data_IF_187940537218
#
_entry.id   IF_187940537218
#
_cell.length_a   1.000
_cell.length_b   1.000
_cell.length_c   1.000
_cell.angle_alpha   90.00
_cell.angle_beta   90.00
_cell.angle_gamma   90.00
#
_symmetry.space_group_name_H-M   'P 1'
#
loop_
_entity.id
_entity.type
_entity.pdbx_description
1 polymer ?
#
# COMPACT_ATOMS: atom_id res chain seq x y z
N UNK A 1 -1.27 -5.64 -42.56
CA UNK A 1 -2.44 -6.71 -42.17
C UNK A 1 -2.46 -6.14 -40.85
N UNK A 2 -3.01 -5.11 -39.80
CA UNK A 2 -3.17 -4.67 -38.78
C UNK A 2 -4.45 -5.52 -37.93
N UNK A 3 -4.36 -6.47 -37.10
CA UNK A 3 -5.27 -7.12 -36.68
C UNK A 3 -5.97 -6.71 -35.43
N UNK A 4 -7.03 -6.06 -35.16
CA UNK A 4 -7.79 -5.26 -34.32
C UNK A 4 -8.10 -5.97 -32.98
N UNK A 5 -7.54 -5.65 -32.24
CA UNK A 5 -7.44 -6.73 -30.90
C UNK A 5 -8.97 -6.10 -30.45
N UNK A 6 -9.74 -6.96 -29.78
CA UNK A 6 -11.41 -6.77 -29.49
C UNK A 6 -11.20 -6.14 -28.12
N UNK A 7 -11.97 -5.29 -27.63
CA UNK A 7 -12.06 -4.73 -26.30
C UNK A 7 -13.23 -5.75 -25.21
N UNK A 8 -12.84 -6.81 -25.36
CA UNK A 8 -13.35 -7.57 -24.38
C UNK A 8 -12.51 -8.83 -23.59
N UNK A 9 -11.22 -8.67 -23.58
CA UNK A 9 -10.79 -9.87 -22.90
C UNK A 9 -9.25 -9.80 -21.97
N UNK A 10 -9.72 -7.90 -21.48
CA UNK A 10 -8.34 -7.36 -20.60
C UNK A 10 -8.94 -7.49 -19.29
N UNK A 11 -10.05 -8.19 -19.12
CA UNK A 11 -10.54 -8.15 -17.31
C UNK A 11 -10.08 -9.95 -16.60
N UNK A 12 -9.20 -10.38 -17.43
CA UNK A 12 -8.79 -12.10 -16.90
C UNK A 12 -7.27 -11.67 -16.58
N UNK A 13 -6.60 -10.80 -17.38
CA UNK A 13 -5.44 -10.85 -16.89
C UNK A 13 -5.11 -9.63 -15.65
N UNK A 14 -6.02 -9.35 -15.35
CA UNK A 14 -6.08 -8.12 -14.01
C UNK A 14 -6.88 -8.98 -12.54
N UNK A 15 -7.25 -10.15 -12.96
CA UNK A 15 -7.60 -10.56 -11.18
C UNK A 15 -5.90 -11.50 -11.01
N UNK A 16 -4.87 -12.07 -11.82
CA UNK A 16 -3.51 -12.46 -11.33
C UNK A 16 -3.13 -11.33 -11.05
N UNK A 17 -3.01 -10.70 -11.58
CA UNK A 17 -2.05 -9.51 -10.83
C UNK A 17 -2.67 -8.43 -9.49
N UNK A 18 -4.06 -9.21 -9.04
CA UNK A 18 -4.40 -8.57 -7.78
C UNK A 18 -3.83 -9.43 -6.47
N UNK A 19 -3.35 -10.93 -7.02
CA UNK A 19 -2.90 -11.65 -5.82
C UNK A 19 -1.65 -11.52 -5.59
N UNK A 20 -0.64 -10.60 -6.02
CA UNK A 20 0.33 -9.83 -5.13
C UNK A 20 -0.05 -8.41 -4.70
N UNK A 21 -0.79 -8.08 -3.64
CA UNK A 21 -0.99 -7.35 -2.83
C UNK A 21 -0.89 -7.58 -1.85
N UNK A 22 -0.42 -6.14 -0.96
CA UNK A 22 0.32 -6.64 0.71
C UNK A 22 -0.14 -5.57 1.36
N UNK A 23 -1.32 -5.62 2.45
CA UNK A 23 -1.64 -4.51 3.06
C UNK A 23 -1.02 -4.70 4.58
N UNK A 24 -0.33 -3.63 4.77
CA UNK A 24 0.77 -3.58 6.23
C UNK A 24 -0.12 -2.40 6.91
N UNK A 25 -1.18 -3.14 7.62
CA UNK A 25 -1.05 -2.14 9.08
C UNK A 25 0.02 -1.57 10.22
N UNK A 26 -0.74 -0.13 9.91
CA UNK A 26 0.73 0.65 10.53
C UNK A 26 0.75 0.61 12.20
N UNK A 27 1.24 0.63 12.99
CA UNK A 27 1.23 0.80 14.46
C UNK A 27 1.53 2.07 14.71
N UNK A 28 1.31 3.17 14.96
CA UNK A 28 1.65 4.54 15.67
C UNK A 28 1.80 4.55 17.30
N UNK A 29 2.26 5.64 18.12
CA UNK A 29 2.16 5.64 19.16
C UNK A 29 2.51 7.39 19.24
N UNK A 30 1.40 7.76 20.22
CA UNK A 30 1.64 9.33 20.56
C UNK A 30 2.38 9.86 19.15
N UNK A 31 1.54 10.44 18.18
CA UNK A 31 1.72 11.00 16.93
C UNK A 31 3.21 9.89 15.78
N UNK A 32 3.95 9.16 16.49
CA UNK A 32 5.69 8.69 15.92
C UNK A 32 4.98 7.09 15.56
N UNK A 33 5.31 6.86 14.58
CA UNK A 33 5.51 5.51 13.73
C UNK A 33 6.80 4.61 14.44
N UNK A 34 5.72 3.33 15.07
CA UNK A 34 6.72 2.46 15.68
C UNK A 34 7.50 1.76 14.58
N UNK A 35 8.94 1.21 15.05
CA UNK A 35 9.78 1.09 14.29
C UNK A 35 9.88 -0.07 13.27
N UNK A 36 8.85 -1.31 14.21
CA UNK A 36 8.10 -2.46 13.43
C UNK A 36 7.75 -2.36 11.96
N UNK A 37 6.95 -1.56 12.20
CA UNK A 37 6.37 -0.50 10.87
C UNK A 37 6.90 -0.84 9.53
N UNK A 38 8.12 0.00 9.70
CA UNK A 38 9.09 0.39 8.62
C UNK A 38 9.57 -1.25 8.30
N UNK A 39 10.26 -1.94 9.07
CA UNK A 39 10.16 -3.46 9.25
C UNK A 39 9.28 -3.96 8.52
N UNK A 40 8.28 -4.09 8.46
CA UNK A 40 6.96 -4.42 7.51
C UNK A 40 6.76 -3.84 6.26
N UNK A 41 6.89 -3.13 6.08
CA UNK A 41 6.78 -2.23 4.63
C UNK A 41 8.00 -2.82 3.96
N UNK A 42 9.52 -2.43 4.29
CA UNK A 42 10.91 -3.42 4.05
C UNK A 42 10.65 -4.71 3.34
N UNK A 43 10.10 -5.41 4.57
CA UNK A 43 9.45 -7.07 4.07
C UNK A 43 8.50 -6.90 3.00
N UNK A 44 7.82 -6.37 3.09
CA UNK A 44 6.30 -6.28 2.28
C UNK A 44 6.89 -5.91 0.66
N UNK A 45 7.94 -4.75 0.47
CA UNK A 45 8.66 -4.44 -0.75
C UNK A 45 9.42 -5.15 -1.26
N UNK A 46 9.63 -6.40 -0.34
CA UNK A 46 10.68 -7.49 -0.61
C UNK A 46 10.01 -8.76 -1.40
N UNK A 47 9.09 -8.55 -1.30
CA UNK A 47 7.90 -10.09 -1.43
C UNK A 47 7.47 -9.21 -2.72
N UNK A 48 7.53 -8.05 -3.54
CA UNK A 48 7.07 -7.53 -4.61
C UNK A 48 5.25 -7.65 -5.00
N UNK A 49 4.92 -6.60 -5.80
CA UNK A 49 3.85 -6.23 -6.02
C UNK A 49 3.39 -4.90 -5.40
N UNK A 50 2.18 -4.83 -5.42
CA UNK A 50 1.24 -3.83 -4.95
C UNK A 50 1.76 -3.40 -2.88
N UNK A 51 2.29 -2.41 -2.56
CA UNK A 51 2.10 -2.33 -0.93
C UNK A 51 1.24 -1.58 -0.66
N UNK A 52 0.20 -1.74 0.15
CA UNK A 52 -0.52 -1.03 0.92
C UNK A 52 -0.78 -0.26 2.16
N UNK A 53 -0.47 0.34 2.74
CA UNK A 53 -0.18 0.91 4.05
C UNK A 53 -1.85 1.58 4.99
N UNK A 54 -2.03 0.79 6.04
CA UNK A 54 -3.36 1.70 6.88
C UNK A 54 -2.63 1.67 8.14
N UNK A 55 -2.72 3.09 8.22
CA UNK A 55 -2.63 3.58 9.27
C UNK A 55 -3.82 3.90 10.32
N UNK A 56 -4.19 3.08 11.39
CA UNK A 56 -5.59 3.24 11.84
C UNK A 56 -5.15 3.86 13.69
N UNK A 57 -5.77 5.16 14.17
CA UNK A 57 -5.75 5.62 15.17
C UNK A 57 -6.52 6.94 15.09
N UNK A 58 -6.84 7.70 16.43
CA UNK A 58 -7.06 8.89 16.69
C UNK A 58 -5.46 9.71 16.38
N UNK A 59 -5.53 10.56 15.78
CA UNK A 59 -4.32 11.22 15.45
C UNK A 59 -3.27 11.01 14.64
N UNK A 60 -3.39 10.29 13.15
CA UNK A 60 -2.87 10.03 11.87
C UNK A 60 -2.40 11.21 11.78
N UNK A 61 -3.08 12.65 11.86
CA UNK A 61 -2.79 13.83 10.71
C UNK A 61 -1.41 14.06 11.12
N UNK A 62 -0.68 14.49 12.36
CA UNK A 62 0.16 14.41 13.08
C UNK A 62 1.46 13.74 12.55
N UNK A 63 1.26 12.73 11.95
CA UNK A 63 2.36 11.70 11.66
C UNK A 63 3.55 12.02 10.30
N UNK A 64 4.66 12.21 10.57
CA UNK A 64 5.72 12.28 9.56
C UNK A 64 5.45 11.42 8.39
N UNK A 65 4.84 11.12 7.40
CA UNK A 65 4.91 10.49 6.47
C UNK A 65 6.01 10.06 5.66
N UNK A 66 6.83 11.00 5.85
CA UNK A 66 7.90 11.11 4.56
C UNK A 66 8.32 9.71 4.72
N UNK A 67 8.21 8.83 5.24
CA UNK A 67 8.73 7.24 4.87
C UNK A 67 8.08 6.81 4.02
N UNK A 68 6.97 6.41 4.18
CA UNK A 68 5.95 6.19 3.32
C UNK A 68 6.29 6.70 1.47
N UNK A 69 6.20 8.02 1.88
CA UNK A 69 6.50 8.93 0.29
C UNK A 69 8.18 8.01 -0.10
N UNK A 70 8.96 7.81 0.22
CA UNK A 70 10.15 7.58 -0.40
C UNK A 70 10.22 5.89 -0.83
N UNK A 71 8.98 5.41 -0.23
CA UNK A 71 8.99 3.62 -0.58
C UNK A 71 8.18 3.33 -1.97
N UNK A 72 7.35 4.38 -2.32
CA UNK A 72 6.18 4.11 -2.98
C UNK A 72 5.56 3.36 -2.66
N UNK A 73 4.50 3.28 -1.36
CA UNK A 73 3.54 2.75 -0.71
C UNK A 73 2.88 3.46 -0.82
N UNK A 74 1.37 3.40 -1.06
CA UNK A 74 0.05 3.91 -0.89
C UNK A 74 -0.22 3.69 0.11
N UNK A 75 -0.54 4.34 1.17
CA UNK A 75 -1.25 4.58 2.27
C UNK A 75 -2.83 5.22 2.52
N UNK A 76 -3.41 5.33 3.62
CA UNK A 76 -4.72 5.61 3.63
C UNK A 76 -4.81 5.73 5.07
N UNK A 77 -5.26 6.58 5.63
CA UNK A 77 -5.49 7.33 7.30
C UNK A 77 -6.90 6.81 7.76
N UNK A 78 -7.20 5.96 8.42
CA UNK A 78 -8.60 6.03 9.09
C UNK A 78 -8.48 6.50 10.15
N UNK A 79 -8.02 8.06 10.15
CA UNK A 79 -8.00 8.70 11.31
C UNK A 79 -9.03 9.99 11.68
N UNK A 80 -10.41 9.78 10.76
CA UNK A 80 -11.66 10.72 10.63
C UNK A 80 -12.75 10.06 10.55
N UNK A 81 -13.45 9.13 10.99
CA UNK A 81 -14.14 8.49 11.33
C UNK A 81 -15.14 8.68 12.65
#
# INVERSE_FOLDING_TARGET
MFRAAAPGQLRRAASLLRFQSTLVIAEHANDSLAPITLNTITAATRLGGEVSCLVAGTKCDKMEFHSFAQSGVKWCDLGSL
#
